data_IF_899490837449
#
_entry.id   IF_899490837449
#
_cell.length_a   1.000
_cell.length_b   1.000
_cell.length_c   1.000
_cell.angle_alpha   90.00
_cell.angle_beta   90.00
_cell.angle_gamma   90.00
#
_symmetry.space_group_name_H-M   'P 1'
#
loop_
_entity.id
_entity.type
_entity.pdbx_description
1 polymer ?
#
# COMPACT_ATOMS: atom_id res chain seq x y z
N UNK A 1 -2.87 -4.38 7.93
CA UNK A 1 -3.62 -3.24 7.13
C UNK A 1 -4.81 -3.54 7.69
N UNK A 2 -5.30 -2.19 7.73
CA UNK A 2 -6.40 -1.71 8.56
C UNK A 2 -7.34 -1.59 7.20
N UNK A 3 -8.30 -2.44 6.72
CA UNK A 3 -9.46 -2.32 6.44
C UNK A 3 -9.87 -1.16 6.55
N UNK A 4 -9.49 0.07 5.80
CA UNK A 4 -10.33 1.27 6.23
C UNK A 4 -11.26 1.00 5.18
N UNK A 5 -12.42 0.13 5.21
CA UNK A 5 -13.73 0.32 4.61
C UNK A 5 -14.10 1.95 4.36
N UNK A 6 -13.71 2.82 3.70
CA UNK A 6 -13.97 3.92 3.55
C UNK A 6 -15.24 4.29 2.67
N UNK A 7 -16.34 4.39 3.52
CA UNK A 7 -17.22 5.16 3.36
C UNK A 7 -17.00 6.19 3.37
N UNK A 8 -16.38 6.87 2.31
CA UNK A 8 -16.85 8.79 1.80
C UNK A 8 -18.35 8.72 1.84
N UNK A 9 -18.88 8.60 2.77
CA UNK A 9 -20.08 8.76 3.17
C UNK A 9 -20.15 9.81 3.93
N UNK A 10 -19.27 10.56 4.63
CA UNK A 10 -19.38 11.70 5.22
C UNK A 10 -19.45 12.91 4.96
N UNK A 11 -20.17 13.34 3.85
CA UNK A 11 -20.98 14.09 3.63
C UNK A 11 -22.19 14.46 2.90
N UNK A 12 -23.18 13.37 3.61
CA UNK A 12 -24.58 13.55 3.37
C UNK A 12 -24.61 14.70 4.94
N UNK A 13 -25.11 16.20 4.96
CA UNK A 13 -25.60 16.71 5.63
C UNK A 13 -27.36 16.56 5.65
N UNK A 14 -28.00 15.86 6.68
CA UNK A 14 -29.02 15.61 6.69
C UNK A 14 -29.64 16.10 6.20
N UNK A 15 -30.69 15.25 5.13
CA UNK A 15 -32.20 15.82 4.96
C UNK A 15 -32.68 17.01 5.86
N UNK A 16 -32.72 18.44 5.15
CA UNK A 16 -33.85 19.11 5.86
C UNK A 16 -33.25 20.32 5.74
N UNK A 17 -32.77 20.75 4.70
CA UNK A 17 -32.35 22.73 4.27
C UNK A 17 -31.85 22.10 2.98
N UNK A 18 -32.03 22.88 1.45
CA UNK A 18 -31.64 22.55 0.33
C UNK A 18 -29.99 22.44 0.09
N UNK A 19 -30.30 21.22 -1.03
CA UNK A 19 -28.94 20.98 -0.98
C UNK A 19 -28.54 21.96 -1.82
N UNK A 20 -27.07 22.76 -1.27
CA UNK A 20 -26.35 23.39 -2.42
C UNK A 20 -25.59 22.69 -3.49
N UNK A 21 -26.34 22.47 -4.58
CA UNK A 21 -25.52 21.92 -5.26
C UNK A 21 -24.48 23.14 -5.82
N UNK A 22 -23.23 23.37 -6.37
CA UNK A 22 -22.45 24.36 -7.54
C UNK A 22 -23.12 24.36 -8.85
N UNK A 23 -24.25 23.75 -9.12
CA UNK A 23 -25.13 24.06 -10.79
C UNK A 23 -26.64 24.47 -9.84
N UNK A 24 -27.18 24.97 -10.91
CA UNK A 24 -28.50 25.11 -11.24
C UNK A 24 -29.30 24.72 -12.23
N UNK A 25 -28.63 23.79 -12.71
CA UNK A 25 -28.99 22.78 -14.31
C UNK A 25 -30.07 21.80 -13.47
N UNK A 26 -31.56 21.73 -13.25
CA UNK A 26 -32.51 20.96 -12.68
C UNK A 26 -32.71 19.45 -13.78
N UNK A 27 -32.11 19.30 -15.06
CA UNK A 27 -31.85 18.01 -15.69
C UNK A 27 -30.43 17.51 -15.20
N UNK A 28 -29.07 17.94 -14.99
CA UNK A 28 -27.81 17.60 -14.20
C UNK A 28 -28.30 17.28 -12.48
N UNK A 29 -29.03 17.86 -12.24
CA UNK A 29 -29.40 17.86 -10.75
C UNK A 29 -30.33 15.92 -11.01
N UNK A 30 -31.06 16.20 -11.52
CA UNK A 30 -31.94 15.20 -11.75
C UNK A 30 -31.42 13.96 -11.66
N UNK A 31 -30.16 13.54 -12.92
CA UNK A 31 -29.57 12.84 -12.96
C UNK A 31 -28.47 12.20 -11.94
N UNK A 32 -27.64 13.51 -11.23
CA UNK A 32 -26.90 13.09 -10.48
C UNK A 32 -27.66 12.54 -9.16
N UNK A 33 -29.24 12.86 -8.63
CA UNK A 33 -29.60 12.47 -7.42
C UNK A 33 -30.13 10.72 -7.86
N UNK A 34 -29.89 10.48 -9.11
CA UNK A 34 -31.02 8.72 -9.72
C UNK A 34 -29.02 8.44 -9.39
N UNK A 35 -28.02 9.11 -9.79
CA UNK A 35 -26.88 8.05 -9.66
C UNK A 35 -26.67 8.17 -7.93
N UNK A 36 -27.21 9.36 -7.04
CA UNK A 36 -26.79 9.26 -5.69
C UNK A 36 -27.54 7.40 -5.36
N UNK A 37 -28.90 7.55 -5.79
CA UNK A 37 -29.47 6.65 -5.60
C UNK A 37 -29.06 5.01 -6.01
N UNK A 38 -28.36 4.87 -7.22
CA UNK A 38 -27.52 3.72 -7.19
C UNK A 38 -26.24 3.39 -6.31
N UNK A 39 -25.69 4.02 -6.17
CA UNK A 39 -24.83 4.61 -5.10
C UNK A 39 -25.08 3.99 -3.72
N UNK A 40 -25.72 4.34 -3.21
CA UNK A 40 -26.82 3.16 -1.79
C UNK A 40 -27.02 1.86 -2.25
N UNK A 41 -27.31 1.43 -3.50
CA UNK A 41 -28.05 0.00 -4.15
C UNK A 41 -26.24 -0.67 -4.23
N UNK A 42 -25.33 0.32 -4.23
CA UNK A 42 -24.26 0.14 -4.37
C UNK A 42 -23.72 -0.62 -6.23
N UNK A 43 -24.27 0.03 -6.83
CA UNK A 43 -24.38 -0.50 -8.56
C UNK A 43 -23.49 0.65 -9.24
N UNK A 44 -22.63 0.40 -9.77
CA UNK A 44 -21.06 1.90 -9.73
C UNK A 44 -21.43 2.36 -11.05
N UNK A 45 -21.57 0.89 -11.70
CA UNK A 45 -21.80 1.26 -13.20
C UNK A 45 -22.34 2.11 -13.77
N UNK A 46 -24.33 2.21 -13.06
CA UNK A 46 -24.89 3.09 -13.44
C UNK A 46 -25.12 4.39 -12.46
N UNK A 47 -23.77 4.38 -11.40
CA UNK A 47 -23.34 5.70 -10.86
C UNK A 47 -22.65 6.34 -11.63
N UNK A 48 -22.02 5.87 -12.28
CA UNK A 48 -21.04 6.27 -13.41
C UNK A 48 -22.04 6.79 -14.72
N UNK A 49 -22.71 5.92 -15.47
CA UNK A 49 -23.81 6.29 -16.32
C UNK A 49 -24.37 7.22 -16.10
N UNK A 50 -25.46 7.78 -15.22
CA UNK A 50 -26.14 8.96 -14.89
C UNK A 50 -25.21 9.80 -14.68
N UNK A 51 -23.91 9.91 -13.72
CA UNK A 51 -23.25 10.81 -13.31
C UNK A 51 -22.56 11.20 -14.70
N UNK A 52 -22.14 10.69 -15.63
CA UNK A 52 -22.04 10.80 -17.08
C UNK A 52 -22.70 11.87 -17.71
N UNK A 53 -24.27 11.12 -17.69
CA UNK A 53 -25.36 12.04 -18.60
C UNK A 53 -25.58 13.57 -17.11
N UNK A 54 -25.25 13.42 -15.78
CA UNK A 54 -25.52 14.67 -15.19
C UNK A 54 -24.37 15.77 -15.84
N UNK A 55 -23.11 15.05 -16.33
CA UNK A 55 -22.06 16.07 -16.86
C UNK A 55 -22.38 16.72 -18.02
N UNK A 56 -22.94 15.69 -19.13
CA UNK A 56 -23.54 16.48 -20.26
C UNK A 56 -24.10 17.61 -20.62
N UNK A 57 -25.01 17.91 -18.82
CA UNK A 57 -25.79 19.11 -19.04
C UNK A 57 -25.07 20.16 -18.29
N UNK A 58 -24.17 19.78 -17.69
CA UNK A 58 -23.59 20.74 -16.76
C UNK A 58 -21.87 19.80 -16.21
N UNK A 59 -20.66 19.68 -17.28
CA UNK A 59 -19.34 19.76 -17.08
C UNK A 59 -18.72 20.05 -16.08
N UNK A 60 -19.42 21.34 -15.41
CA UNK A 60 -18.66 21.90 -13.72
C UNK A 60 -19.26 21.74 -12.54
N UNK A 61 -20.55 20.33 -12.59
CA UNK A 61 -20.89 20.10 -11.94
C UNK A 61 -20.26 18.94 -10.51
N UNK A 62 -20.03 19.69 -9.18
CA UNK A 62 -18.89 18.98 -8.56
C UNK A 62 -18.88 17.91 -7.93
N UNK A 63 -20.35 17.87 -7.56
CA UNK A 63 -20.70 16.45 -6.93
C UNK A 63 -20.64 15.36 -7.64
N UNK A 64 -21.43 15.90 -9.01
CA UNK A 64 -21.37 14.57 -9.93
C UNK A 64 -20.33 14.57 -10.32
N UNK A 65 -18.71 14.62 -10.21
CA UNK A 65 -17.63 14.36 -10.57
C UNK A 65 -16.93 13.56 -9.66
N UNK A 66 -17.57 13.97 -8.45
CA UNK A 66 -16.79 13.48 -7.36
C UNK A 66 -17.83 12.35 -7.37
N UNK A 67 -19.15 12.10 -6.74
CA UNK A 67 -19.57 10.61 -7.09
C UNK A 67 -19.25 10.08 -7.67
N UNK A 68 -19.02 10.30 -9.13
CA UNK A 68 -18.41 9.42 -10.15
C UNK A 68 -16.88 8.77 -9.85
N UNK A 69 -16.10 9.58 -9.10
CA UNK A 69 -14.83 9.00 -8.65
C UNK A 69 -14.88 7.92 -7.49
N UNK A 70 -15.74 8.27 -6.27
CA UNK A 70 -16.44 7.07 -5.65
C UNK A 70 -16.42 6.00 -6.00
N UNK A 71 -17.50 5.90 -7.34
CA UNK A 71 -18.05 4.29 -8.21
C UNK A 71 -16.74 4.16 -8.87
N UNK A 72 -15.73 4.64 -9.26
CA UNK A 72 -14.42 4.53 -9.61
C UNK A 72 -13.88 3.78 -8.51
N UNK A 73 -13.14 4.19 -7.82
CA UNK A 73 -13.09 3.78 -6.74
C UNK A 73 -13.22 2.75 -5.84
N UNK A 74 -14.57 2.49 -6.36
CA UNK A 74 -15.23 1.22 -5.53
C UNK A 74 -14.71 -0.17 -5.99
N UNK A 75 -14.94 0.40 -7.42
CA UNK A 75 -14.25 -0.68 -8.90
C UNK A 75 -13.19 -0.85 -8.92
N UNK A 76 -12.07 -0.32 -8.55
CA UNK A 76 -10.37 -0.38 -8.20
C UNK A 76 -9.63 0.68 -9.23
N UNK A 77 -10.57 0.77 -10.19
CA UNK A 77 -10.08 2.15 -11.25
C UNK A 77 -9.22 3.07 -11.23
N UNK A 78 -8.30 2.79 -10.26
CA UNK A 78 -7.14 3.75 -9.73
C UNK A 78 -7.13 5.25 -10.77
N UNK A 79 -6.61 5.53 -11.86
CA UNK A 79 -6.71 5.99 -13.03
C UNK A 79 -7.86 7.00 -12.92
N UNK A 80 -9.18 6.62 -13.41
CA UNK A 80 -10.41 6.98 -13.46
C UNK A 80 -10.81 7.58 -11.71
N UNK A 81 -10.79 7.37 -11.30
CA UNK A 81 -10.80 7.82 -9.35
C UNK A 81 -10.11 9.00 -9.63
N UNK A 82 -8.65 9.41 -10.13
CA UNK A 82 -7.93 10.36 -9.59
C UNK A 82 -8.44 11.03 -10.75
N UNK A 83 -8.85 10.89 -12.07
CA UNK A 83 -9.27 12.10 -12.77
C UNK A 83 -10.49 12.32 -12.31
N UNK A 84 -11.39 11.56 -12.12
CA UNK A 84 -12.73 12.21 -11.16
C UNK A 84 -12.59 13.23 -10.19
N UNK A 85 -11.78 12.93 -9.51
CA UNK A 85 -11.29 13.47 -7.81
C UNK A 85 -10.73 15.17 -8.64
N UNK A 86 -9.76 15.21 -9.45
CA UNK A 86 -8.85 16.25 -9.94
C UNK A 86 -10.06 17.30 -10.33
N UNK A 87 -10.88 16.96 -11.13
CA UNK A 87 -12.25 17.75 -11.84
C UNK A 87 -13.25 18.00 -10.57
N UNK A 88 -13.80 17.38 -9.79
CA UNK A 88 -14.91 17.71 -8.94
C UNK A 88 -13.88 18.78 -7.94
N UNK A 89 -12.78 18.62 -7.18
CA UNK A 89 -12.14 19.30 -6.66
C UNK A 89 -11.68 20.87 -6.47
N UNK A 90 -11.68 20.90 -7.96
CA UNK A 90 -11.13 22.40 -8.60
C UNK A 90 -11.82 23.72 -8.63
N UNK A 91 -13.15 23.21 -8.33
CA UNK A 91 -14.31 24.37 -8.17
C UNK A 91 -14.53 24.99 -6.92
N UNK A 92 -14.47 24.05 -6.08
CA UNK A 92 -14.37 25.03 -4.38
C UNK A 92 -13.31 23.98 -3.48
N UNK A 93 -12.03 24.74 -3.46
CA UNK A 93 -10.95 23.55 -2.81
C UNK A 93 -11.21 23.77 -1.57
N UNK A 94 -12.40 24.90 -1.03
CA UNK A 94 -12.17 24.69 0.68
C UNK A 94 -13.24 24.05 1.40
N UNK A 95 -14.12 23.82 0.19
CA UNK A 95 -15.67 23.08 0.26
C UNK A 95 -14.63 21.41 0.63
N UNK A 96 -14.20 21.12 -0.38
CA UNK A 96 -13.93 19.58 -1.15
C UNK A 96 -12.23 19.26 -0.58
N UNK A 97 -11.79 19.99 0.71
CA UNK A 97 -10.53 20.06 1.09
C UNK A 97 -10.06 18.66 1.47
N UNK A 98 -11.14 17.83 2.16
CA UNK A 98 -10.40 16.37 2.53
C UNK A 98 -10.41 15.56 1.09
N UNK A 99 -10.94 15.81 0.08
CA UNK A 99 -10.90 15.02 -1.23
C UNK A 99 -9.36 14.78 -1.63
N UNK A 100 -8.41 16.44 -1.16
CA UNK A 100 -7.01 16.32 -1.84
C UNK A 100 -6.23 15.44 -0.90
N UNK A 101 -7.04 15.12 0.22
CA UNK A 101 -5.89 13.76 1.06
C UNK A 101 -5.73 11.91 0.17
N UNK A 102 -7.29 12.15 -0.23
CA UNK A 102 -7.54 10.88 -1.32
C UNK A 102 -6.90 11.16 -2.43
N UNK A 103 -6.59 12.25 -3.30
CA UNK A 103 -6.37 12.37 -4.32
C UNK A 103 -4.48 12.44 -4.27
N UNK A 104 -4.00 12.99 -3.21
CA UNK A 104 -2.75 12.58 -2.90
C UNK A 104 -2.22 11.27 -2.61
N UNK A 105 -2.95 10.35 -1.81
CA UNK A 105 -2.60 9.23 -1.63
C UNK A 105 -2.49 8.11 -2.57
N UNK A 106 -3.74 8.37 -3.89
CA UNK A 106 -3.60 7.93 -5.20
C UNK A 106 -2.81 8.37 -6.11
N UNK A 107 -2.42 9.56 -6.14
CA UNK A 107 -1.26 10.07 -6.90
C UNK A 107 -0.12 9.60 -6.70
N UNK A 108 0.26 9.43 -5.04
CA UNK A 108 1.16 9.20 -4.55
C UNK A 108 1.97 7.34 -4.99
N UNK A 109 0.74 6.32 -4.66
CA UNK A 109 -0.10 4.94 -5.38
C UNK A 109 0.63 4.53 -6.72
N UNK A 110 0.33 5.99 -7.72
CA UNK A 110 0.55 6.00 -8.91
C UNK A 110 2.01 6.16 -9.36
N UNK A 111 3.14 6.72 -8.70
CA UNK A 111 4.12 7.88 -8.88
C UNK A 111 4.07 8.81 -9.57
N UNK A 112 2.66 9.66 -9.21
CA UNK A 112 2.79 10.88 -9.46
C UNK A 112 3.13 11.64 -8.01
N UNK A 113 4.37 11.69 -7.62
CA UNK A 113 4.82 12.50 -6.32
C UNK A 113 4.53 13.97 -6.22
N UNK A 114 5.17 14.23 -7.57
CA UNK A 114 4.79 15.95 -7.44
C UNK A 114 3.28 16.46 -7.50
N UNK A 115 2.25 15.78 -8.15
CA UNK A 115 0.97 15.57 -7.94
C UNK A 115 0.69 15.62 -7.16
N UNK A 116 0.80 14.59 -6.05
CA UNK A 116 0.66 13.98 -4.36
C UNK A 116 1.08 15.35 -3.94
N UNK A 117 2.74 15.75 -3.24
CA UNK A 117 2.65 16.58 -3.24
C UNK A 117 1.59 17.81 -2.79
N UNK A 118 1.21 18.40 -4.04
CA UNK A 118 0.66 19.83 -4.35
C UNK A 118 -0.65 19.60 -3.92
N UNK A 119 -1.24 18.31 -3.81
CA UNK A 119 -2.78 17.88 -3.67
C UNK A 119 -2.57 18.04 -1.54
N UNK A 120 -1.56 17.89 -0.97
CA UNK A 120 -1.60 17.67 0.53
C UNK A 120 -1.05 19.31 0.88
N UNK A 121 -0.32 20.21 0.09
CA UNK A 121 -0.21 21.15 -0.28
C UNK A 121 -1.35 22.24 -0.20
N UNK A 122 -2.65 21.71 -0.93
CA UNK A 122 -4.18 22.38 -1.20
C UNK A 122 -4.84 21.91 0.42
N UNK A 123 -5.02 20.84 0.50
CA UNK A 123 -5.52 20.46 1.84
C UNK A 123 -5.03 21.04 3.14
N UNK A 124 -3.80 21.25 3.21
CA UNK A 124 -3.07 22.03 4.39
C UNK A 124 -3.40 23.77 4.76
N UNK A 125 -3.60 23.76 3.23
CA UNK A 125 -4.33 25.45 3.19
C UNK A 125 -5.49 25.70 3.25
N UNK A 126 -6.34 24.85 3.31
CA UNK A 126 -8.05 25.00 3.08
C UNK A 126 -8.62 24.45 4.19
N UNK A 127 -8.03 23.02 4.65
CA UNK A 127 -8.23 22.49 6.38
C UNK A 127 -8.53 23.60 7.18
N UNK A 128 -9.70 23.07 7.90
CA UNK A 128 -10.25 23.97 9.53
C UNK A 128 -8.82 23.73 10.28
N UNK A 129 -8.79 24.34 11.24
CA UNK A 129 -7.29 24.50 12.10
C UNK A 129 -7.94 22.73 13.59
N UNK A 130 -9.02 22.65 13.15
CA UNK A 130 -9.98 21.27 14.27
C UNK A 130 -10.08 20.40 13.50
N UNK A 131 -9.45 19.87 12.14
CA UNK A 131 -9.15 18.98 11.14
C UNK A 131 -8.28 18.03 11.59
N UNK A 132 -8.97 16.51 12.30
CA UNK A 132 -8.23 15.80 13.46
C UNK A 132 -7.18 15.08 11.94
N UNK A 133 -6.81 15.44 10.31
CA UNK A 133 -5.91 15.03 9.49
C UNK A 133 -4.83 15.87 9.52
N UNK A 134 -4.37 16.64 9.90
CA UNK A 134 -3.76 18.05 9.94
C UNK A 134 -2.39 17.52 10.49
N UNK A 135 -2.41 16.58 11.65
CA UNK A 135 -0.91 16.18 12.01
C UNK A 135 -0.36 14.83 11.32
N UNK A 136 -1.05 14.47 10.46
CA UNK A 136 -1.01 13.38 9.18
C UNK A 136 -0.69 13.87 8.16
N UNK A 137 -1.24 14.85 7.90
CA UNK A 137 -0.86 16.02 6.58
C UNK A 137 0.18 16.38 6.19
N UNK A 138 0.92 17.00 7.57
CA UNK A 138 2.12 17.89 7.74
C UNK A 138 3.26 16.61 7.82
N UNK A 139 2.89 15.38 7.86
CA UNK A 139 3.93 14.44 8.05
C UNK A 139 4.15 13.79 6.61
N UNK A 140 3.04 13.77 5.76
CA UNK A 140 2.77 12.90 4.59
C UNK A 140 3.50 13.95 3.37
N UNK A 141 3.16 15.45 3.58
CA UNK A 141 3.85 16.40 2.72
C UNK A 141 5.21 16.45 2.77
N UNK A 142 5.51 16.12 3.49
CA UNK A 142 7.33 15.79 3.78
C UNK A 142 7.97 14.96 2.82
N UNK A 143 7.22 13.96 3.22
CA UNK A 143 7.39 12.66 2.54
C UNK A 143 7.18 12.74 1.08
N UNK A 144 5.87 13.15 0.74
CA UNK A 144 5.44 13.56 -0.90
C UNK A 144 6.51 14.55 -1.26
N UNK A 145 7.17 15.27 -0.63
CA UNK A 145 8.17 16.61 -1.46
C UNK A 145 9.33 15.42 -1.48
N UNK A 146 10.19 14.80 -0.66
CA UNK A 146 10.87 14.07 -0.75
C UNK A 146 10.86 13.11 -1.65
N UNK A 147 10.08 12.74 -1.85
CA UNK A 147 9.62 11.32 -2.94
C UNK A 147 9.58 12.28 -4.18
N UNK A 148 9.25 13.05 -4.57
CA UNK A 148 9.04 14.71 -6.12
C UNK A 148 10.37 14.47 -5.79
N UNK A 149 10.96 15.32 -4.96
CA UNK A 149 12.61 15.50 -5.18
C UNK A 149 13.33 14.58 -6.11
N UNK A 150 13.35 13.36 -5.08
CA UNK A 150 14.10 12.02 -5.50
C UNK A 150 13.59 11.73 -7.25
N UNK A 151 12.66 11.78 -7.45
CA UNK A 151 11.98 11.33 -8.78
C UNK A 151 12.94 12.49 -9.55
N UNK A 152 12.55 14.00 -9.90
CA UNK A 152 13.19 14.58 -10.80
C UNK A 152 14.67 14.56 -10.68
N UNK A 153 15.35 13.85 -9.61
CA UNK A 153 16.62 13.83 -9.14
C UNK A 153 16.96 12.02 -9.82
N UNK A 154 16.89 11.41 -10.52
CA UNK A 154 17.23 9.92 -10.67
C UNK A 154 18.73 10.24 -10.46
N UNK A 155 19.81 9.06 -9.90
CA UNK A 155 20.71 8.64 -9.71
C UNK A 155 20.66 7.53 -10.78
N UNK A 156 22.19 7.15 -11.14
CA UNK A 156 22.35 6.50 -12.33
C UNK A 156 22.38 5.42 -11.99
N UNK A 157 21.10 4.48 -11.54
CA UNK A 157 21.26 3.62 -10.95
C UNK A 157 19.79 2.58 -11.58
N UNK A 158 20.42 1.31 -12.19
CA UNK A 158 19.41 1.04 -12.86
C UNK A 158 19.69 -0.72 -12.23
N UNK A 159 18.54 -1.31 -10.98
CA UNK A 159 18.04 -1.95 -10.84
C UNK A 159 17.88 -3.06 -11.46
N UNK A 160 18.49 -3.79 -11.79
CA UNK A 160 18.20 -5.24 -12.30
C UNK A 160 17.71 -6.39 -11.86
N UNK A 161 17.01 -7.74 -12.15
CA UNK A 161 16.85 -8.63 -11.68
C UNK A 161 17.92 -9.66 -11.32
N UNK A 162 18.40 -10.08 -10.12
CA UNK A 162 19.52 -10.92 -9.96
C UNK A 162 19.15 -12.21 -10.23
N UNK A 163 18.62 -12.61 -11.12
CA UNK A 163 17.85 -14.32 -12.02
C UNK A 163 16.86 -14.61 -11.07
N UNK A 164 16.26 -15.41 -11.80
CA UNK A 164 14.95 -16.37 -11.48
C UNK A 164 15.40 -17.14 -10.55
N UNK A 165 16.91 -17.46 -9.88
CA UNK A 165 17.14 -18.29 -8.67
C UNK A 165 16.86 -17.24 -6.97
N UNK A 166 16.62 -16.30 -7.62
CA UNK A 166 16.19 -15.52 -6.58
C UNK A 166 14.94 -14.66 -6.59
N UNK A 167 14.47 -14.02 -7.49
CA UNK A 167 13.32 -13.05 -8.06
C UNK A 167 12.41 -14.38 -8.51
N UNK A 168 11.18 -13.96 -7.73
CA UNK A 168 9.80 -15.29 -8.07
C UNK A 168 8.69 -14.03 -8.38
N UNK A 169 7.69 -14.70 -8.35
CA UNK A 169 6.34 -14.18 -8.44
C UNK A 169 5.78 -13.87 -6.77
N UNK A 170 6.73 -13.98 -5.88
CA UNK A 170 6.38 -13.87 -4.89
C UNK A 170 7.13 -12.61 -4.36
N UNK A 171 7.16 -12.08 -3.39
CA UNK A 171 8.01 -10.86 -2.58
C UNK A 171 8.78 -11.19 -1.56
N UNK A 172 10.33 -10.78 -2.27
CA UNK A 172 11.74 -11.02 -1.87
C UNK A 172 11.89 -10.07 -1.01
N UNK A 173 12.68 -9.97 0.72
CA UNK A 173 13.23 -9.29 1.22
C UNK A 173 14.27 -9.32 2.40
N UNK A 174 14.94 -8.55 2.53
CA UNK A 174 15.96 -8.61 4.13
C UNK A 174 16.62 -8.93 3.27
N UNK A 175 17.48 -9.21 2.69
CA UNK A 175 18.73 -9.95 1.56
C UNK A 175 20.06 -9.59 3.28
N UNK A 176 20.42 -10.82 3.32
CA UNK A 176 21.82 -10.85 3.87
C UNK A 176 22.68 -11.32 3.25
N UNK A 177 23.80 -11.10 3.13
CA UNK A 177 24.86 -11.64 2.21
C UNK A 177 26.35 -12.18 3.22
N UNK A 178 26.59 -13.56 3.08
CA UNK A 178 28.04 -13.72 3.34
C UNK A 178 29.18 -12.61 3.87
N UNK A 179 29.77 -12.54 4.01
CA UNK A 179 31.60 -11.98 4.55
C UNK A 179 32.05 -12.09 3.09
N UNK A 180 32.06 -13.30 2.41
CA UNK A 180 32.89 -13.38 0.95
C UNK A 180 31.79 -13.15 -0.12
N UNK A 181 30.63 -12.51 -0.20
CA UNK A 181 29.62 -12.20 -0.94
C UNK A 181 28.53 -13.83 -1.89
N UNK A 182 29.59 -14.69 -1.44
CA UNK A 182 29.02 -15.95 -2.60
C UNK A 182 27.62 -17.06 -1.79
N UNK A 183 27.15 -16.30 -0.62
CA UNK A 183 26.15 -17.09 0.05
C UNK A 183 24.96 -15.47 0.48
N UNK A 184 23.66 -15.96 -0.19
CA UNK A 184 22.60 -14.96 0.35
C UNK A 184 21.51 -15.48 0.90
N UNK A 185 21.11 -14.66 2.00
CA UNK A 185 20.07 -15.78 2.74
C UNK A 185 18.93 -14.58 2.68
N UNK A 186 17.74 -14.11 2.76
CA UNK A 186 16.72 -13.64 2.48
C UNK A 186 14.94 -14.08 2.91
N UNK A 187 14.41 -13.18 2.89
CA UNK A 187 13.01 -13.78 3.16
C UNK A 187 12.11 -13.42 1.86
N UNK A 188 11.51 -14.86 1.58
CA UNK A 188 10.38 -14.91 0.79
C UNK A 188 8.91 -14.81 1.14
N UNK A 189 8.00 -14.49 0.82
CA UNK A 189 6.67 -14.90 1.40
C UNK A 189 5.70 -15.11 0.27
N UNK A 190 6.09 -16.65 1.04
CA UNK A 190 5.38 -17.82 0.50
C UNK A 190 3.36 -17.97 0.40
N UNK A 191 2.98 -19.05 -0.12
CA UNK A 191 1.71 -18.96 0.06
C UNK A 191 1.50 -20.15 0.74
N UNK A 192 0.96 -20.75 1.92
CA UNK A 192 0.77 -21.62 2.79
C UNK A 192 -0.17 -22.69 1.84
N UNK A 193 -1.20 -22.17 1.52
CA UNK A 193 -2.09 -22.76 0.34
C UNK A 193 -1.99 -22.08 -1.43
N UNK A 194 -1.83 -23.12 -2.31
CA UNK A 194 -1.57 -22.67 -3.30
C UNK A 194 -2.80 -22.22 -4.25
N UNK A 195 -3.83 -22.33 -3.90
CA UNK A 195 -5.25 -22.44 -4.13
C UNK A 195 -5.76 -20.75 -4.10
N UNK A 196 -5.30 -19.97 -3.14
CA UNK A 196 -5.34 -18.49 -2.56
C UNK A 196 -3.34 -17.88 -2.66
N UNK A 197 -2.95 -17.50 -3.79
CA UNK A 197 -1.06 -17.56 -3.56
C UNK A 197 -1.22 -16.11 -3.10
N UNK A 198 -2.10 -15.34 -3.21
CA UNK A 198 -1.91 -14.21 -2.80
C UNK A 198 -2.65 -13.13 -1.76
N UNK A 199 -2.97 -14.22 -0.82
CA UNK A 199 -4.55 -13.59 -0.14
C UNK A 199 -3.23 -13.67 1.14
N UNK A 200 -3.85 -12.57 1.79
CA UNK A 200 -2.51 -12.01 2.95
C UNK A 200 -2.52 -12.75 4.13
N UNK A 201 -3.92 -13.56 4.33
CA UNK A 201 -4.03 -14.74 5.97
C UNK A 201 -3.63 -16.10 5.27
N UNK A 202 -2.68 -15.75 3.73
CA UNK A 202 -2.24 -17.23 3.30
C UNK A 202 -0.92 -17.18 3.16
N UNK A 203 -0.04 -15.63 3.96
CA UNK A 203 1.33 -15.77 3.44
C UNK A 203 1.97 -16.32 4.43
N UNK A 204 3.28 -16.74 4.59
CA UNK A 204 3.64 -17.28 5.86
C UNK A 204 5.64 -15.96 4.57
N UNK A 205 5.84 -16.05 6.15
CA UNK A 205 7.52 -15.24 5.49
C UNK A 205 8.83 -16.52 6.16
N UNK A 206 9.41 -17.26 4.92
CA UNK A 206 10.17 -17.92 5.25
C UNK A 206 11.60 -17.69 4.54
N UNK A 207 12.54 -18.19 5.45
CA UNK A 207 14.02 -17.59 5.24
C UNK A 207 14.55 -18.70 3.53
N UNK A 208 15.08 -18.26 2.76
CA UNK A 208 15.75 -18.52 1.52
C UNK A 208 16.88 -18.51 1.63
N UNK A 209 17.82 -19.67 0.44
CA UNK A 209 19.34 -19.32 0.92
C UNK A 209 19.70 -19.82 -0.38
N UNK A 210 20.39 -18.74 -1.62
CA UNK A 210 20.80 -19.31 -2.78
C UNK A 210 22.55 -18.67 -2.60
N UNK A 211 23.02 -19.33 -3.55
CA UNK A 211 25.05 -19.79 -3.51
C UNK A 211 25.26 -18.73 -4.71
N UNK A 212 25.67 -17.48 -5.30
CA UNK A 212 26.33 -17.15 -6.12
C UNK A 212 27.32 -18.33 -6.78
N UNK A 213 27.14 -18.37 -8.03
CA UNK A 213 28.39 -19.11 -9.01
C UNK A 213 28.61 -17.93 -10.41
N UNK A 214 29.63 -18.95 -11.26
CA UNK A 214 30.10 -17.89 -12.36
C UNK A 214 29.13 -17.77 -13.34
N UNK A 215 27.77 -18.43 -13.30
CA UNK A 215 26.41 -18.23 -14.15
C UNK A 215 25.55 -17.34 -13.60
N UNK A 216 26.02 -17.17 -12.05
CA UNK A 216 24.91 -15.93 -11.36
C UNK A 216 24.18 -16.71 -9.93
N UNK A 217 23.46 -16.34 -9.31
CA UNK A 217 22.49 -16.88 -8.21
C UNK A 217 21.66 -18.07 -8.55
N UNK A 218 22.06 -19.31 -7.51
CA UNK A 218 21.65 -20.79 -8.12
C UNK A 218 20.08 -20.76 -7.85
N UNK A 219 18.81 -21.10 -7.83
CA UNK A 219 17.57 -21.41 -7.33
C UNK A 219 17.93 -21.08 -6.14
N UNK A 220 17.59 -20.21 -5.47
CA UNK A 220 17.22 -20.67 -3.76
C UNK A 220 16.22 -21.62 -3.22
N UNK A 221 16.68 -22.42 -2.08
CA UNK A 221 16.52 -23.24 -1.31
C UNK A 221 15.91 -22.89 -0.18
N UNK A 222 14.64 -22.88 0.30
CA UNK A 222 14.01 -22.95 1.80
C UNK A 222 14.51 -23.74 2.87
N UNK A 223 15.45 -22.81 3.44
CA UNK A 223 16.15 -23.22 4.27
C UNK A 223 15.45 -24.20 5.69
N UNK A 224 14.03 -24.28 5.66
CA UNK A 224 13.17 -25.60 6.39
C UNK A 224 13.61 -25.23 8.06
N UNK A 225 13.02 -26.20 8.34
CA UNK A 225 12.96 -26.51 9.86
C UNK A 225 14.45 -26.89 10.18
N UNK A 226 14.68 -26.47 11.49
CA UNK A 226 13.99 -25.65 12.53
C UNK A 226 14.04 -24.19 12.64
N UNK A 227 14.55 -23.88 11.43
CA UNK A 227 15.15 -22.28 11.46
C UNK A 227 13.87 -21.78 11.07
N UNK A 228 12.80 -21.89 9.75
CA UNK A 228 11.87 -21.95 9.43
C UNK A 228 11.17 -22.81 10.46
N UNK A 229 9.63 -21.84 11.10
CA UNK A 229 8.41 -22.13 11.83
C UNK A 229 7.81 -22.86 10.45
N UNK A 230 6.90 -23.54 11.47
CA UNK A 230 5.66 -24.19 10.33
C UNK A 230 4.30 -23.47 9.96
N UNK A 231 4.13 -22.93 10.84
CA UNK A 231 2.98 -21.95 11.10
C UNK A 231 3.09 -20.29 11.71
N UNK A 232 4.70 -20.19 11.53
CA UNK A 232 4.74 -18.85 12.18
C UNK A 232 5.58 -17.70 10.96
N UNK A 233 5.78 -16.74 11.35
CA UNK A 233 6.88 -16.30 10.19
C UNK A 233 8.34 -15.78 10.76
N UNK A 234 8.94 -15.97 10.06
CA UNK A 234 11.17 -15.22 10.25
C UNK A 234 10.61 -14.48 9.50
N UNK A 235 11.53 -13.15 9.60
CA UNK A 235 11.67 -12.14 9.45
C UNK A 235 13.34 -11.47 9.36
N UNK A 236 13.79 -10.69 8.78
CA UNK A 236 15.00 -9.57 9.50
C UNK A 236 16.15 -10.29 10.05
N UNK A 237 16.49 -11.73 9.21
CA UNK A 237 18.01 -12.01 9.33
C UNK A 237 19.06 -11.03 9.15
N UNK A 238 20.35 -11.49 9.82
CA UNK A 238 21.68 -11.37 9.62
C UNK A 238 22.58 -12.36 10.31
N UNK A 239 23.73 -12.69 8.96
CA UNK A 239 24.96 -13.61 9.24
C UNK A 239 25.76 -12.99 10.48
N UNK A 240 26.53 -13.53 11.24
CA UNK A 240 27.73 -13.37 12.06
C UNK A 240 29.06 -12.93 10.79
N UNK A 241 30.12 -12.34 10.96
CA UNK A 241 30.89 -11.96 10.03
C UNK A 241 31.22 -13.27 9.39
N UNK A 242 31.78 -14.52 10.24
CA UNK A 242 32.05 -16.18 10.08
C UNK A 242 30.69 -17.14 9.64
N UNK A 243 29.75 -16.32 9.16
CA UNK A 243 28.46 -17.26 9.10
C UNK A 243 28.40 -18.42 9.91
N UNK A 244 29.04 -18.40 11.20
CA UNK A 244 28.94 -19.50 11.98
C UNK A 244 27.21 -19.34 12.58
N UNK A 245 26.91 -17.92 12.94
CA UNK A 245 25.87 -17.61 13.12
C UNK A 245 24.52 -16.72 12.62
N UNK A 246 23.15 -16.93 12.72
CA UNK A 246 22.23 -16.33 12.44
C UNK A 246 21.66 -15.78 13.47
N UNK A 247 21.35 -14.41 13.27
CA UNK A 247 20.51 -13.74 14.36
C UNK A 247 19.42 -13.38 13.44
N UNK A 248 17.59 -13.37 14.02
CA UNK A 248 16.85 -12.89 13.65
C UNK A 248 15.58 -12.98 14.36
N UNK A 249 14.44 -12.26 13.27
CA UNK A 249 13.19 -12.17 14.58
C UNK A 249 12.58 -12.93 13.87
N UNK A 250 12.04 -13.73 14.86
CA UNK A 250 10.67 -14.84 14.91
C UNK A 250 9.28 -14.37 15.95
N UNK A 251 7.98 -14.65 15.16
CA UNK A 251 6.91 -13.52 15.92
C UNK A 251 6.25 -14.98 16.48
N UNK A 252 5.42 -15.35 17.34
CA UNK A 252 4.33 -16.48 17.82
C UNK A 252 5.12 -17.56 17.77
N UNK A 253 5.98 -18.05 17.84
CA UNK A 253 6.67 -19.05 18.35
C UNK A 253 6.73 -19.92 19.36
N UNK A 254 6.52 -21.30 19.21
CA UNK A 254 6.01 -22.16 20.76
C UNK A 254 7.05 -21.75 21.81
N UNK A 255 8.60 -21.79 21.27
CA UNK A 255 9.66 -21.20 22.30
C UNK A 255 9.92 -20.16 22.62
N UNK A 256 8.97 -19.22 21.92
CA UNK A 256 8.94 -17.96 22.41
C UNK A 256 8.62 -17.46 23.75
N UNK A 257 9.01 -16.08 24.36
CA UNK A 257 8.80 -15.17 25.89
C UNK A 257 7.86 -14.10 25.62
N UNK A 258 7.97 -13.99 23.65
CA UNK A 258 7.06 -12.42 23.89
C UNK A 258 6.73 -12.93 22.24
N UNK A 259 6.11 -11.61 22.13
CA UNK A 259 4.68 -12.08 20.62
C UNK A 259 5.71 -12.13 19.93
N UNK A 260 6.87 -11.48 19.76
CA UNK A 260 8.22 -11.25 18.28
C UNK A 260 9.12 -11.55 19.05
N UNK A 261 10.67 -12.16 19.30
CA UNK A 261 11.37 -12.48 19.96
C UNK A 261 12.70 -12.41 19.13
N UNK A 262 13.90 -12.33 19.58
CA UNK A 262 15.06 -12.04 18.52
C UNK A 262 15.78 -13.55 18.93
N UNK A 263 15.91 -14.62 17.87
CA UNK A 263 16.88 -15.82 18.18
C UNK A 263 17.87 -15.58 17.49
N UNK A 264 18.84 -16.47 17.74
CA UNK A 264 19.77 -17.12 17.14
C UNK A 264 19.98 -18.62 16.63
N UNK A 265 20.71 -19.02 15.70
CA UNK A 265 20.86 -20.35 15.25
C UNK A 265 22.48 -20.19 14.95
N UNK A 266 22.72 -21.46 15.50
CA UNK A 266 24.32 -21.88 14.73
C UNK A 266 24.04 -22.39 13.50
N UNK A 267 25.33 -22.64 12.70
CA UNK A 267 25.40 -23.36 11.37
C UNK A 267 26.58 -24.43 11.91
N UNK A 268 26.19 -25.12 11.64
CA UNK A 268 26.55 -26.79 12.04
C UNK A 268 26.51 -27.33 10.54
N UNK A 269 27.80 -27.57 10.37
CA UNK A 269 28.14 -28.23 8.84
C UNK A 269 27.05 -27.27 8.10
N UNK A 270 26.32 -27.96 7.41
CA UNK A 270 25.43 -27.63 6.22
C UNK A 270 24.15 -27.20 6.53
N UNK A 271 23.79 -27.59 8.00
CA UNK A 271 22.49 -27.49 8.28
C UNK A 271 22.56 -26.46 9.72
N UNK A 272 21.46 -25.69 10.29
CA UNK A 272 21.36 -24.72 11.05
C UNK A 272 20.38 -25.23 12.40
N UNK A 273 21.08 -24.96 13.90
CA UNK A 273 20.97 -25.74 14.66
C UNK A 273 19.44 -25.15 14.76
N UNK A 274 18.92 -25.87 16.50
CA UNK A 274 17.33 -25.13 16.58
C UNK A 274 17.21 -23.96 17.46
N UNK A 275 16.73 -22.91 16.81
CA UNK A 275 17.11 -21.31 17.21
C UNK A 275 16.76 -21.44 18.56
N UNK A 276 17.55 -20.48 19.08
CA UNK A 276 17.17 -20.47 20.62
C UNK A 276 17.29 -18.56 21.21
N UNK A 277 16.25 -18.28 21.56
CA UNK A 277 15.21 -17.13 21.83
C UNK A 277 16.52 -16.16 22.95
N UNK A 278 16.89 -14.94 22.19
CA UNK A 278 17.62 -14.26 23.47
C UNK A 278 17.15 -13.79 24.50
N UNK A 279 15.33 -13.36 24.17
CA UNK A 279 14.64 -13.00 25.09
C UNK A 279 15.01 -13.32 26.80
N UNK A 280 15.37 -12.96 27.62
CA UNK A 280 15.06 -13.21 28.99
C UNK A 280 13.70 -13.18 30.06
N UNK A 281 13.72 -14.13 30.52
CA UNK A 281 12.42 -14.29 31.50
C UNK A 281 12.56 -12.87 32.76
#
# INVERSE_FOLDING_TARGET
MHKLVFAVLLILPQFLEGQDYNTENKKAIAFYEKALGYMYDREFVKVIENGDKALSYDSTFTEAWLLKGEAHFELGEKNATIYCYQKGVAVNPARYHVYYLFLGDLQYGAGRYQEAYQSYLVFLEHAPASSKYLPSAKRMVKRYAKAAELAANPVDFKPASVGDGINSSFSEYWPSLSADGTQMIFTRLIAVDNNKPHSLNNLQEDFFMSILTDTGWCTAVNIGHPVNSVNSNEGAQTLSVDGSYMYFTACMREDGKGLCDIYYAQRIGQTWSYPKTLATL
#
